data_IF_760738125431
#
_entry.id   IF_760738125431
#
_cell.length_a   1.000
_cell.length_b   1.000
_cell.length_c   1.000
_cell.angle_alpha   90.00
_cell.angle_beta   90.00
_cell.angle_gamma   90.00
#
_symmetry.space_group_name_H-M   'P 1'
#
loop_
_entity.id
_entity.type
_entity.pdbx_description
1 polymer ?
#
# COMPACT_ATOMS: atom_id res chain seq x y z
N UNK A 1 60.57 25.39 -1.38
CA UNK A 1 58.74 25.62 -1.87
C UNK A 1 58.04 24.78 -3.10
N UNK A 2 58.79 24.21 -3.80
CA UNK A 2 57.84 23.28 -5.17
C UNK A 2 57.17 21.51 -3.97
N UNK A 3 57.51 21.27 -3.47
CA UNK A 3 57.26 20.28 -2.70
C UNK A 3 56.33 20.82 -1.88
N UNK A 4 55.82 21.94 -1.32
CA UNK A 4 55.06 22.12 -0.22
C UNK A 4 53.53 22.44 -1.65
N UNK A 5 53.85 22.64 -2.67
CA UNK A 5 52.78 23.38 -3.45
C UNK A 5 52.29 22.19 -4.19
N UNK A 6 52.81 21.16 -4.35
CA UNK A 6 52.53 19.68 -5.52
C UNK A 6 51.81 19.36 -3.86
N UNK A 7 52.28 19.11 -2.72
CA UNK A 7 51.66 18.72 -1.51
C UNK A 7 50.15 19.24 -1.36
N UNK A 8 50.19 20.70 -1.42
CA UNK A 8 48.44 21.27 -1.55
C UNK A 8 47.56 20.97 -2.32
N UNK A 9 48.57 20.62 -3.65
CA UNK A 9 47.28 20.10 -4.72
C UNK A 9 47.32 18.78 -5.34
N UNK A 10 47.46 17.80 -4.28
CA UNK A 10 47.31 16.56 -4.11
C UNK A 10 46.23 16.61 -2.95
N UNK A 11 46.35 17.31 -1.57
CA UNK A 11 44.93 17.22 -1.31
C UNK A 11 43.83 17.62 -1.34
N UNK A 12 43.81 18.30 -2.08
CA UNK A 12 42.65 19.35 -3.04
C UNK A 12 42.29 18.26 -3.58
N UNK A 13 42.81 17.87 -4.49
CA UNK A 13 42.70 16.50 -5.69
C UNK A 13 41.55 15.40 -4.36
N UNK A 14 41.84 15.26 -3.67
CA UNK A 14 42.05 13.85 -2.87
C UNK A 14 40.51 14.35 -2.35
N UNK A 15 40.01 15.88 -1.85
CA UNK A 15 38.98 16.28 -1.39
C UNK A 15 38.02 16.12 -2.24
N UNK A 16 38.21 16.14 -4.00
CA UNK A 16 37.12 16.12 -4.60
C UNK A 16 36.97 15.27 -5.08
N UNK A 17 38.04 13.90 -5.53
CA UNK A 17 38.01 12.83 -5.36
C UNK A 17 36.87 11.78 -4.62
N UNK A 18 37.31 11.94 -3.63
CA UNK A 18 36.74 11.03 -2.63
C UNK A 18 34.98 11.04 -2.67
N UNK A 19 34.48 12.21 -3.00
CA UNK A 19 32.82 12.06 -3.07
C UNK A 19 32.50 11.65 -4.58
N UNK A 20 33.19 12.00 -5.58
CA UNK A 20 32.82 11.36 -6.93
C UNK A 20 33.31 9.85 -6.91
N UNK A 21 33.97 9.23 -6.30
CA UNK A 21 34.25 7.52 -6.11
C UNK A 21 33.29 7.11 -5.16
N UNK A 22 32.58 7.79 -4.09
CA UNK A 22 31.60 7.16 -3.32
C UNK A 22 30.57 7.64 -4.00
N UNK A 23 29.97 8.32 -4.90
CA UNK A 23 28.81 8.64 -6.17
C UNK A 23 29.21 7.31 -7.10
N UNK A 24 30.07 7.17 -7.31
CA UNK A 24 30.68 5.99 -8.49
C UNK A 24 30.05 4.26 -8.27
N UNK A 25 30.35 4.19 -7.10
CA UNK A 25 30.91 2.69 -5.98
C UNK A 25 29.09 2.67 -5.73
N UNK A 26 28.43 3.92 -5.29
CA UNK A 26 26.84 4.21 -4.91
C UNK A 26 26.22 3.65 -5.83
N UNK A 27 26.15 4.21 -7.25
CA UNK A 27 25.19 3.85 -8.32
C UNK A 27 26.11 2.63 -8.86
N UNK A 28 26.87 2.23 -9.24
CA UNK A 28 27.56 0.35 -9.48
C UNK A 28 26.77 0.17 -8.40
N UNK A 29 27.08 -0.23 -7.45
CA UNK A 29 25.69 -0.83 -6.30
C UNK A 29 24.74 -1.37 -6.62
N UNK A 30 24.02 -0.25 -7.09
CA UNK A 30 22.55 -0.30 -7.18
C UNK A 30 22.06 -0.78 -8.39
N UNK A 31 23.04 0.06 -9.66
CA UNK A 31 22.76 -1.14 -11.14
C UNK A 31 23.25 -2.76 -11.00
N UNK A 32 24.13 -3.44 -10.26
CA UNK A 32 24.45 -4.62 -9.56
C UNK A 32 23.60 -5.35 -9.31
N UNK A 33 22.41 -4.70 -8.41
CA UNK A 33 21.00 -5.25 -8.06
C UNK A 33 21.46 -5.88 -6.79
N UNK A 34 22.36 -4.95 -6.00
CA UNK A 34 22.42 -5.09 -4.06
C UNK A 34 21.25 -4.29 -3.59
N UNK A 35 19.73 -4.14 -3.42
CA UNK A 35 18.87 -3.97 -3.11
C UNK A 35 19.19 -4.42 -1.79
N UNK A 36 18.85 -3.71 -0.62
CA UNK A 36 18.87 -4.43 0.74
C UNK A 36 17.45 -4.65 0.78
N UNK A 37 17.00 -6.22 1.16
CA UNK A 37 16.14 -6.93 1.35
C UNK A 37 15.38 -6.51 2.63
N UNK A 38 15.55 -5.21 2.89
CA UNK A 38 14.67 -4.95 3.90
C UNK A 38 12.87 -4.19 3.78
N UNK A 39 12.19 -5.11 3.45
CA UNK A 39 10.70 -4.55 3.41
C UNK A 39 10.34 -3.84 4.50
N UNK A 40 10.71 -2.68 4.49
CA UNK A 40 9.77 -2.07 5.89
C UNK A 40 8.18 -2.06 6.22
N UNK A 41 7.58 -2.83 5.05
CA UNK A 41 6.19 -3.02 4.97
C UNK A 41 5.76 -3.66 6.53
N UNK A 42 4.85 -3.37 6.76
CA UNK A 42 3.71 -3.89 8.46
C UNK A 42 2.90 -5.05 7.61
N UNK A 43 2.60 -5.38 6.02
CA UNK A 43 1.93 -6.40 5.71
C UNK A 43 2.70 -7.36 4.97
N UNK A 44 1.51 -8.26 4.43
CA UNK A 44 2.30 -9.78 3.66
C UNK A 44 2.08 -9.24 2.06
N UNK A 45 2.98 -9.45 1.10
CA UNK A 45 2.63 -9.20 -0.15
C UNK A 45 1.65 -10.12 -0.74
N UNK A 46 1.05 -10.08 -1.34
CA UNK A 46 0.46 -11.25 -2.14
C UNK A 46 0.81 -11.39 -3.60
N UNK A 47 1.60 -12.50 -3.59
CA UNK A 47 1.73 -13.13 -4.92
C UNK A 47 1.47 -14.62 -5.33
N UNK A 48 1.42 -14.90 -6.52
CA UNK A 48 0.86 -13.56 -7.56
C UNK A 48 -0.30 -12.48 -7.16
N UNK A 49 -0.25 -11.69 -7.99
CA UNK A 49 -1.04 -10.60 -7.40
C UNK A 49 -2.36 -10.80 -8.15
N UNK A 50 -3.47 -10.43 -7.23
CA UNK A 50 -4.71 -10.97 -7.39
C UNK A 50 -5.22 -9.97 -8.53
N UNK A 51 -5.45 -10.26 -9.87
CA UNK A 51 -6.77 -9.54 -10.60
C UNK A 51 -8.05 -9.37 -10.17
N UNK A 52 -8.49 -8.07 -9.61
CA UNK A 52 -9.89 -8.29 -9.01
C UNK A 52 -10.34 -8.11 -10.39
N UNK A 53 -10.53 -7.55 -11.57
CA UNK A 53 -11.34 -7.81 -12.71
C UNK A 53 -11.64 -9.21 -13.19
N UNK A 54 -11.30 -10.39 -12.17
CA UNK A 54 -11.46 -11.46 -12.71
C UNK A 54 -12.58 -12.17 -11.81
N UNK A 55 -12.62 -11.70 -10.58
CA UNK A 55 -13.54 -11.98 -9.60
C UNK A 55 -14.74 -11.47 -9.64
N UNK A 56 -15.29 -10.82 -10.99
CA UNK A 56 -17.00 -10.89 -10.62
C UNK A 56 -17.53 -10.27 -9.98
N UNK A 57 -16.97 -9.05 -9.17
CA UNK A 57 -17.65 -8.91 -7.84
C UNK A 57 -18.85 -7.72 -8.54
N UNK A 58 -20.09 -8.17 -8.10
CA UNK A 58 -21.71 -7.58 -8.32
C UNK A 58 -21.55 -5.72 -8.05
N UNK A 59 -22.21 -5.45 -9.27
CA UNK A 59 -21.63 -3.91 -9.02
C UNK A 59 -20.42 -3.30 -9.49
N UNK A 60 -19.19 -4.14 -9.93
CA UNK A 60 -17.97 -3.77 -10.56
C UNK A 60 -17.81 -4.25 -11.71
N UNK A 61 -18.71 -4.15 -12.90
CA UNK A 61 -18.47 -4.29 -14.03
C UNK A 61 -17.04 -4.61 -14.79
N UNK A 62 -16.22 -3.22 -14.35
CA UNK A 62 -14.70 -2.92 -15.41
C UNK A 62 -13.98 -2.89 -14.37
N UNK A 63 -13.65 -3.84 -12.77
CA UNK A 63 -12.80 -3.56 -12.10
C UNK A 63 -13.05 -2.06 -11.16
N UNK A 64 -12.50 -1.66 -10.29
CA UNK A 64 -12.06 -0.25 -9.38
C UNK A 64 -11.96 0.45 -10.22
N UNK A 65 -12.17 1.66 -10.32
CA UNK A 65 -11.90 2.95 -11.01
C UNK A 65 -10.24 2.87 -10.51
N UNK A 66 -9.72 3.69 -11.87
CA UNK A 66 -8.54 3.83 -11.29
C UNK A 66 -7.84 4.78 -10.50
N UNK A 67 -7.97 4.19 -8.88
CA UNK A 67 -7.44 5.38 -8.02
C UNK A 67 -6.85 3.86 -6.83
N UNK A 68 -6.41 4.19 -6.00
CA UNK A 68 -5.58 3.62 -4.96
C UNK A 68 -7.03 2.87 -4.19
N UNK A 69 -6.73 2.11 -3.64
CA UNK A 69 -8.21 0.81 -3.57
C UNK A 69 -7.74 0.42 -2.17
N UNK A 70 -8.20 0.52 -0.97
CA UNK A 70 -8.68 -0.44 0.27
C UNK A 70 -9.71 -1.13 0.31
N UNK A 71 -9.24 -2.47 0.47
CA UNK A 71 -10.14 -3.57 0.48
C UNK A 71 -10.91 -4.30 1.35
N UNK A 72 -11.43 -4.44 2.49
CA UNK A 72 -11.56 -5.44 3.59
C UNK A 72 -12.67 -6.30 3.08
N UNK A 73 -12.24 -7.47 3.47
CA UNK A 73 -12.75 -8.68 3.41
C UNK A 73 -13.88 -9.49 4.36
N UNK A 74 -14.80 -9.48 4.46
CA UNK A 74 -15.93 -9.80 5.55
C UNK A 74 -16.35 -11.46 4.97
N UNK A 75 -16.49 -12.67 6.16
CA UNK A 75 -16.43 -14.17 5.72
C UNK A 75 -17.31 -14.30 6.58
N UNK A 76 -17.19 -13.64 7.92
CA UNK A 76 -17.51 -13.81 8.95
C UNK A 76 -18.31 -12.45 10.04
N UNK A 77 -19.10 -12.52 10.95
CA UNK A 77 -19.35 -11.02 11.88
C UNK A 77 -18.29 -10.18 12.68
N UNK A 78 -18.66 -9.02 11.77
CA UNK A 78 -17.20 -8.15 12.30
C UNK A 78 -16.82 -8.42 13.95
N UNK A 79 -16.10 -8.67 14.15
CA UNK A 79 -15.72 -8.94 15.44
C UNK A 79 -14.45 -7.36 15.99
N UNK A 80 -13.91 -7.52 16.78
CA UNK A 80 -13.13 -5.86 17.42
C UNK A 80 -12.03 -5.41 16.54
N UNK A 81 -10.99 -6.65 15.88
CA UNK A 81 -9.74 -6.23 15.16
C UNK A 81 -10.54 -5.98 13.57
N UNK A 82 -11.81 -6.14 12.98
CA UNK A 82 -12.65 -6.28 11.86
C UNK A 82 -12.78 -4.40 12.34
N UNK A 83 -13.39 -4.19 13.30
CA UNK A 83 -13.90 -2.89 13.80
C UNK A 83 -12.56 -1.77 13.82
N UNK A 84 -11.35 -2.35 14.31
CA UNK A 84 -10.69 -1.36 14.50
C UNK A 84 -9.92 -1.21 12.87
N UNK A 85 -10.01 -2.34 12.28
CA UNK A 85 -9.15 -2.15 10.71
C UNK A 85 -9.93 -1.13 9.90
N UNK A 86 -11.28 -1.00 10.34
CA UNK A 86 -12.25 -0.11 9.40
C UNK A 86 -12.27 1.33 10.08
N UNK A 87 -11.66 1.31 11.32
CA UNK A 87 -11.41 2.39 11.87
C UNK A 87 -10.27 3.00 11.45
N UNK A 88 -9.15 2.37 11.53
CA UNK A 88 -7.74 2.85 11.05
C UNK A 88 -7.81 3.29 9.77
N UNK A 89 -8.74 2.52 8.93
CA UNK A 89 -8.57 3.17 7.38
C UNK A 89 -9.46 4.63 7.11
N UNK A 90 -10.33 4.46 8.14
CA UNK A 90 -11.74 5.62 8.00
C UNK A 90 -10.53 6.86 8.28
N UNK A 91 -9.80 6.87 9.21
CA UNK A 91 -8.83 8.15 10.06
C UNK A 91 -7.55 8.29 8.80
N UNK A 92 -7.16 6.99 8.01
CA UNK A 92 -6.59 7.27 7.49
C UNK A 92 -6.81 8.25 6.24
N UNK A 93 -7.81 7.90 6.17
CA UNK A 93 -8.96 8.59 4.29
C UNK A 93 -9.00 10.01 4.72
N UNK A 94 -9.62 10.55 6.56
CA UNK A 94 -9.85 11.52 6.34
C UNK A 94 -8.28 12.50 6.86
N UNK A 95 -7.19 12.17 6.89
CA UNK A 95 -5.91 12.53 6.75
C UNK A 95 -5.64 13.07 5.49
N UNK A 96 -5.91 12.20 4.47
CA UNK A 96 -5.54 13.01 2.99
C UNK A 96 -6.07 13.86 2.88
N UNK A 97 -7.14 14.69 3.32
CA UNK A 97 -7.67 15.63 2.93
C UNK A 97 -8.06 15.62 1.16
N UNK A 98 -7.53 16.41 0.65
CA UNK A 98 -7.44 16.71 -0.72
C UNK A 98 -7.61 15.54 -1.48
N UNK A 99 -5.94 14.60 -1.02
CA UNK A 99 -6.35 13.84 -1.50
C UNK A 99 -7.29 12.32 -1.44
N UNK A 100 -8.21 12.25 -0.19
CA UNK A 100 -9.01 11.39 -0.11
C UNK A 100 -10.11 10.97 -0.81
N UNK A 101 -10.27 11.67 -2.15
CA UNK A 101 -11.12 10.94 -3.62
C UNK A 101 -9.69 10.63 -4.62
N UNK A 102 -8.68 10.15 -4.31
CA UNK A 102 -7.55 9.05 -5.13
C UNK A 102 -7.70 7.89 -4.32
N UNK A 103 -8.27 7.77 -3.41
CA UNK A 103 -8.64 6.48 -2.34
C UNK A 103 -9.90 5.91 -2.45
N UNK A 104 -10.29 4.74 -3.22
CA UNK A 104 -11.81 4.10 -2.36
C UNK A 104 -11.72 3.29 -1.78
N UNK A 105 -12.61 2.91 -0.59
CA UNK A 105 -12.45 2.51 0.89
C UNK A 105 -13.75 1.42 0.31
N UNK A 106 -13.65 0.11 0.24
CA UNK A 106 -14.51 -1.12 -0.19
C UNK A 106 -14.17 -2.10 1.11
N UNK A 107 -16.00 -2.50 1.25
CA UNK A 107 -16.27 -3.77 2.02
C UNK A 107 -16.42 -4.89 1.48
N UNK A 108 -15.81 -5.81 0.56
CA UNK A 108 -16.34 -7.43 -0.14
C UNK A 108 -17.19 -7.90 1.41
N UNK A 109 -18.48 -8.27 1.23
CA UNK A 109 -18.85 -9.41 1.60
C UNK A 109 -19.36 -10.73 0.97
N UNK A 110 -18.53 -12.15 1.57
CA UNK A 110 -18.81 -13.05 1.22
C UNK A 110 -20.50 -13.35 0.87
N UNK A 111 -21.58 -14.30 -0.28
CA UNK A 111 -22.53 -14.48 0.06
C UNK A 111 -22.88 -15.92 0.69
N UNK A 112 -21.95 -16.15 1.46
CA UNK A 112 -22.36 -16.85 2.72
C UNK A 112 -22.34 -16.19 4.04
N UNK A 113 -22.06 -14.86 4.12
CA UNK A 113 -22.98 -14.03 5.15
C UNK A 113 -23.37 -13.08 5.16
N UNK A 114 -24.81 -12.59 5.64
CA UNK A 114 -25.57 -11.31 5.81
C UNK A 114 -25.36 -10.62 6.84
N UNK A 115 -25.00 -9.37 6.70
CA UNK A 115 -24.71 -8.53 7.60
C UNK A 115 -26.30 -8.47 9.05
N UNK A 116 -26.08 -8.28 10.05
CA UNK A 116 -26.79 -8.39 11.08
C UNK A 116 -27.50 -6.82 10.97
N UNK A 117 -28.73 -6.47 11.36
CA UNK A 117 -29.02 -4.86 10.90
C UNK A 117 -28.40 -3.73 12.20
N UNK A 118 -28.06 -4.08 13.32
CA UNK A 118 -26.97 -4.02 14.13
C UNK A 118 -25.37 -3.43 13.33
N UNK A 119 -24.98 -4.39 12.32
CA UNK A 119 -23.82 -4.04 11.87
C UNK A 119 -24.21 -3.07 10.95
N UNK A 120 -25.20 -3.14 9.83
CA UNK A 120 -25.67 -2.08 8.73
C UNK A 120 -25.73 -1.12 9.12
N UNK A 121 -26.74 -1.05 10.58
CA UNK A 121 -26.74 0.57 10.75
C UNK A 121 -25.49 0.98 11.28
N UNK A 122 -24.47 0.45 12.09
CA UNK A 122 -22.79 0.70 12.12
C UNK A 122 -22.50 1.25 10.91
N UNK A 123 -22.50 0.56 9.48
CA UNK A 123 -21.94 0.93 8.76
C UNK A 123 -22.04 2.02 8.10
N UNK A 124 -23.23 2.07 7.83
CA UNK A 124 -24.17 3.43 7.92
C UNK A 124 -23.96 4.46 8.21
N UNK A 125 -24.06 4.53 9.61
CA UNK A 125 -23.69 5.61 10.15
C UNK A 125 -22.65 6.20 10.32
N UNK A 126 -21.68 5.25 10.99
CA UNK A 126 -19.87 5.75 11.40
C UNK A 126 -19.06 5.69 9.86
N UNK A 127 -19.44 4.62 9.09
CA UNK A 127 -18.89 4.51 7.70
C UNK A 127 -19.57 5.10 6.23
N UNK A 128 -19.74 6.41 6.27
CA UNK A 128 -20.71 6.86 5.25
C UNK A 128 -20.19 6.55 3.49
N UNK A 129 -18.39 6.55 3.79
CA UNK A 129 -18.17 7.14 2.27
C UNK A 129 -17.08 5.53 2.20
N UNK A 130 -17.87 4.22 2.73
CA UNK A 130 -17.20 2.81 2.88
C UNK A 130 -18.31 2.13 1.78
N UNK A 131 -18.03 1.93 0.76
CA UNK A 131 -19.00 1.13 -0.55
C UNK A 131 -18.78 -0.08 -0.19
N UNK A 132 -20.00 -1.00 -0.16
CA UNK A 132 -20.32 -1.83 0.25
C UNK A 132 -20.48 -3.06 -1.45
N UNK A 133 -19.84 -4.00 -1.29
CA UNK A 133 -20.34 -5.13 -2.62
C UNK A 133 -19.92 -6.16 -1.95
N UNK A 134 -20.95 -7.29 -2.76
CA UNK A 134 -21.07 -8.59 -2.33
C UNK A 134 -19.97 -9.75 -3.53
N UNK A 135 -19.37 -10.88 -2.94
CA UNK A 135 -18.32 -11.38 -4.02
C UNK A 135 -19.07 -12.77 -3.44
N UNK A 136 -19.06 -13.56 -4.46
CA UNK A 136 -19.48 -14.90 -4.90
C UNK A 136 -18.43 -15.75 -4.62
N UNK A 137 -18.59 -17.09 -3.43
CA UNK A 137 -18.17 -17.91 -2.42
C UNK A 137 -16.86 -18.63 -3.10
N UNK A 138 -16.78 -18.51 -4.57
CA UNK A 138 -15.70 -18.93 -5.01
C UNK A 138 -14.33 -18.08 -4.95
N UNK A 139 -14.85 -16.58 -5.11
CA UNK A 139 -13.60 -15.44 -5.14
C UNK A 139 -13.13 -15.22 -3.51
N UNK A 140 -13.67 -16.16 -2.66
CA UNK A 140 -12.81 -16.09 -1.16
C UNK A 140 -11.27 -16.86 -1.24
N UNK A 141 -11.51 -17.99 -1.64
CA UNK A 141 -9.98 -18.53 -1.78
C UNK A 141 -8.99 -17.76 -2.62
N UNK A 142 -9.52 -16.43 -2.99
CA UNK A 142 -8.37 -15.49 -4.01
C UNK A 142 -7.86 -14.40 -2.81
N UNK A 143 -8.21 -14.81 -1.57
CA UNK A 143 -7.77 -13.58 -0.71
C UNK A 143 -7.14 -14.36 0.66
#
# INVERSE_FOLDING_TARGET
MKQKEKNQKYKAAIIFLIPILVLIASTLWFYVGFSPEGRTNNGQLIEPPIDLAKLKIEGVNNGFPGRWTIIHVLNNPCQETCWSSLYKTRQVNIRLGRDATRVGRYLLISDSYSLSPQETARLTKEYPRLELFRIPEQAKHSF
#
